data_IF_918774653403
#
_entry.id   IF_918774653403
#
_cell.length_a   1.000
_cell.length_b   1.000
_cell.length_c   1.000
_cell.angle_alpha   90.00
_cell.angle_beta   90.00
_cell.angle_gamma   90.00
#
_symmetry.space_group_name_H-M   'P 1'
#
loop_
_entity.id
_entity.type
_entity.pdbx_description
1 polymer ?
#
# COMPACT_ATOMS: atom_id res chain seq x y z
N UNK A 1 -49.92 6.28 39.01
CA UNK A 1 -49.55 7.05 39.91
C UNK A 1 -48.26 8.19 39.65
N UNK A 2 -48.96 8.90 38.70
CA UNK A 2 -47.87 10.42 38.44
C UNK A 2 -47.67 11.25 39.22
N UNK A 3 -46.45 11.70 39.34
CA UNK A 3 -46.78 13.25 39.66
C UNK A 3 -46.16 14.38 39.19
N UNK A 4 -46.40 15.26 39.43
CA UNK A 4 -46.74 16.72 38.10
C UNK A 4 -45.52 17.42 38.27
N UNK A 5 -45.43 18.28 36.89
CA UNK A 5 -44.15 19.36 36.69
C UNK A 5 -44.34 20.24 37.96
N UNK A 6 -43.09 20.94 38.09
CA UNK A 6 -43.15 22.43 38.72
C UNK A 6 -42.53 23.14 37.93
N UNK A 7 -43.30 24.22 37.94
CA UNK A 7 -42.54 25.41 36.85
C UNK A 7 -41.86 26.75 37.59
N UNK A 8 -40.74 27.24 37.00
CA UNK A 8 -39.78 27.97 37.67
C UNK A 8 -39.99 29.10 37.15
N UNK A 9 -40.06 30.49 37.35
CA UNK A 9 -40.06 31.41 37.07
C UNK A 9 -39.58 32.12 36.19
N UNK A 10 -39.66 33.26 35.40
CA UNK A 10 -39.22 34.03 34.43
C UNK A 10 -38.85 35.43 35.15
N UNK A 11 -37.51 35.85 34.81
CA UNK A 11 -37.04 36.94 35.23
C UNK A 11 -36.57 37.72 34.11
N UNK A 12 -37.43 39.12 34.03
CA UNK A 12 -37.34 39.93 33.28
C UNK A 12 -35.86 41.26 34.01
N UNK A 13 -35.09 41.24 32.63
CA UNK A 13 -34.21 42.33 32.67
C UNK A 13 -33.66 42.75 31.13
N UNK A 14 -34.30 43.93 30.83
CA UNK A 14 -33.51 44.71 29.52
C UNK A 14 -32.34 45.23 30.63
N UNK A 15 -31.67 45.83 29.36
CA UNK A 15 -29.97 46.41 29.32
C UNK A 15 -30.11 47.28 29.70
N UNK A 16 -28.38 48.06 30.43
CA UNK A 16 -27.83 49.24 30.31
C UNK A 16 -26.64 49.04 29.96
N UNK A 17 -26.64 50.26 29.00
CA UNK A 17 -25.30 49.92 27.64
C UNK A 17 -23.89 50.31 28.76
N UNK A 18 -22.71 50.11 28.35
CA UNK A 18 -21.13 51.04 28.52
C UNK A 18 -20.89 50.47 27.20
N UNK A 19 -20.12 51.52 26.56
CA UNK A 19 -19.38 51.39 25.37
C UNK A 19 -17.66 51.47 26.24
N UNK A 20 -17.18 50.40 25.19
CA UNK A 20 -15.67 50.32 25.53
C UNK A 20 -14.84 49.42 24.29
N UNK A 21 -14.92 50.12 23.65
CA UNK A 21 -13.90 49.27 22.50
C UNK A 21 -12.70 48.43 22.65
N UNK A 22 -12.48 47.75 21.99
CA UNK A 22 -11.74 46.63 21.89
C UNK A 22 -11.22 45.93 20.73
N UNK A 23 -11.21 46.22 19.69
CA UNK A 23 -11.30 44.98 18.03
C UNK A 23 -10.45 44.48 18.22
N UNK A 24 -10.98 43.24 18.46
CA UNK A 24 -10.62 41.82 18.72
C UNK A 24 -10.97 41.85 17.25
N UNK A 25 -10.20 42.55 16.11
CA UNK A 25 -9.93 41.65 14.40
C UNK A 25 -9.43 40.31 14.40
N UNK A 26 -10.61 39.05 15.06
CA UNK A 26 -9.99 37.36 14.91
C UNK A 26 -9.71 38.03 13.46
N UNK A 27 -8.57 37.85 13.23
CA UNK A 27 -8.15 37.74 11.69
C UNK A 27 -8.25 36.40 11.14
N UNK A 28 -9.43 35.95 10.68
CA UNK A 28 -9.98 34.76 10.15
C UNK A 28 -8.97 34.61 9.18
N UNK A 29 -7.81 34.03 9.22
CA UNK A 29 -6.54 33.52 8.75
C UNK A 29 -8.02 32.16 7.56
N UNK A 30 -7.95 32.95 6.06
CA UNK A 30 -8.43 32.19 4.98
C UNK A 30 -7.29 30.53 5.04
N UNK A 31 -8.17 30.00 5.86
CA UNK A 31 -6.84 28.34 5.35
C UNK A 31 -7.09 28.55 4.04
N UNK A 32 -5.66 28.67 3.50
CA UNK A 32 -5.71 28.48 2.11
C UNK A 32 -4.97 27.25 2.34
N UNK A 33 -5.38 26.24 1.68
CA UNK A 33 -4.98 24.52 1.51
C UNK A 33 -3.53 24.35 1.60
N UNK A 34 -2.80 23.81 2.19
CA UNK A 34 -1.56 23.28 1.86
C UNK A 34 -1.46 22.62 0.51
N UNK A 35 -0.72 23.59 -0.14
CA UNK A 35 -0.80 23.34 -1.66
C UNK A 35 1.05 21.93 -1.62
N UNK A 36 0.86 21.06 -2.46
CA UNK A 36 1.41 20.07 -2.48
C UNK A 36 1.74 19.04 -4.28
N UNK A 37 2.80 18.90 -4.80
CA UNK A 37 3.05 18.13 -5.98
C UNK A 37 3.29 16.63 -5.36
N UNK A 38 2.22 15.57 -5.54
CA UNK A 38 2.17 14.19 -5.41
C UNK A 38 3.06 13.67 -7.26
N UNK A 39 4.70 13.20 -6.73
CA UNK A 39 5.07 12.70 -7.56
C UNK A 39 5.21 11.54 -8.00
N UNK A 40 4.46 10.45 -8.28
CA UNK A 40 4.40 8.88 -8.23
C UNK A 40 5.17 8.44 -8.79
N UNK A 41 6.12 8.82 -9.96
CA UNK A 41 6.76 7.92 -10.90
C UNK A 41 6.12 7.00 -11.67
N UNK A 42 4.79 7.45 -11.55
CA UNK A 42 3.83 6.29 -12.07
C UNK A 42 3.42 4.86 -11.74
N UNK A 43 3.81 4.93 -10.61
CA UNK A 43 3.99 3.74 -9.89
C UNK A 43 2.40 3.25 -9.01
N UNK A 44 2.28 2.46 -7.92
CA UNK A 44 1.10 1.60 -7.34
C UNK A 44 -0.48 2.65 -7.54
N UNK A 45 -0.96 2.67 -8.06
CA UNK A 45 -2.04 3.07 -8.25
C UNK A 45 -3.11 2.82 -7.03
N UNK A 46 -3.32 2.12 -6.02
CA UNK A 46 -4.08 2.22 -4.77
C UNK A 46 -3.46 3.17 -3.94
N UNK A 47 -2.30 2.39 -3.63
CA UNK A 47 -1.42 3.90 -2.83
C UNK A 47 -1.88 5.34 -3.34
N UNK A 48 -1.43 5.69 -4.27
CA UNK A 48 -1.72 6.96 -5.25
C UNK A 48 -3.51 7.21 -4.76
N UNK A 49 -4.23 6.46 -5.13
CA UNK A 49 -5.48 7.00 -4.98
C UNK A 49 -5.96 7.20 -3.26
N UNK A 50 -5.71 6.35 -2.44
CA UNK A 50 -5.60 6.31 -0.91
C UNK A 50 -5.43 7.27 -0.26
N UNK A 51 -4.29 7.79 -0.75
CA UNK A 51 -3.46 9.15 0.01
C UNK A 51 -4.03 10.03 -0.77
N UNK A 52 -4.06 10.88 -2.07
CA UNK A 52 -4.36 11.59 -2.87
C UNK A 52 -6.01 11.74 -2.17
N UNK A 53 -6.69 10.97 -2.13
CA UNK A 53 -8.20 11.07 -2.13
C UNK A 53 -8.68 11.79 -0.16
N UNK A 54 -7.50 11.27 0.58
CA UNK A 54 -7.52 11.19 1.69
C UNK A 54 -6.79 12.77 1.89
N UNK A 55 -5.80 13.20 0.91
CA UNK A 55 -5.35 14.51 1.16
C UNK A 55 -6.12 15.49 1.03
N UNK A 56 -7.13 15.23 -0.07
CA UNK A 56 -8.29 16.06 -0.48
C UNK A 56 -9.50 16.50 0.50
N UNK A 57 -9.54 15.20 1.16
CA UNK A 57 -10.67 15.30 2.30
C UNK A 57 -10.32 16.50 3.41
N UNK A 58 -8.90 16.31 3.23
CA UNK A 58 -8.37 17.32 4.46
C UNK A 58 -7.93 18.78 3.61
N UNK A 59 -8.57 18.94 2.61
CA UNK A 59 -8.32 20.55 2.05
C UNK A 59 -7.35 20.60 1.49
N UNK A 60 -6.10 20.04 1.28
CA UNK A 60 -4.67 19.92 0.49
C UNK A 60 -5.55 20.15 -1.09
N UNK A 61 -4.17 20.62 -1.53
CA UNK A 61 -4.42 21.08 -2.98
C UNK A 61 -3.26 20.74 -3.81
N UNK A 62 -3.71 19.61 -4.85
CA UNK A 62 -2.98 18.89 -4.99
C UNK A 62 -2.67 18.63 -6.31
N UNK A 63 -1.29 19.11 -6.88
CA UNK A 63 -1.12 18.71 -8.39
C UNK A 63 -0.67 16.95 -8.55
N UNK A 64 -1.49 16.54 -8.99
CA UNK A 64 -1.01 14.86 -9.06
C UNK A 64 -0.93 14.31 -10.44
N UNK A 65 1.00 14.24 -10.31
CA UNK A 65 2.12 13.78 -11.25
C UNK A 65 1.70 12.58 -11.74
N UNK A 66 1.18 12.09 -12.64
CA UNK A 66 0.63 11.08 -12.79
C UNK A 66 1.22 10.67 -14.62
N UNK A 67 0.07 9.10 -15.07
CA UNK A 67 0.55 8.29 -16.28
C UNK A 67 -0.12 8.14 -16.69
N UNK A 68 -1.13 7.59 -17.99
CA UNK A 68 -1.69 6.91 -18.74
C UNK A 68 -2.63 5.24 -17.09
N UNK A 69 -1.53 4.81 -16.89
CA UNK A 69 -1.88 3.78 -15.92
C UNK A 69 -2.42 4.76 -14.75
N UNK A 70 -2.30 5.83 -14.44
CA UNK A 70 -2.91 6.22 -13.08
C UNK A 70 -4.19 7.10 -13.57
N UNK A 71 -4.36 7.16 -15.08
CA UNK A 71 -5.79 8.16 -15.40
C UNK A 71 -6.95 7.19 -14.99
N UNK A 72 -7.83 8.10 -14.59
CA UNK A 72 -8.82 7.74 -13.60
C UNK A 72 -10.03 8.51 -13.52
N UNK A 73 -11.02 8.27 -13.87
CA UNK A 73 -12.23 9.42 -13.68
C UNK A 73 -12.38 10.24 -12.13
N UNK A 74 -12.17 9.52 -11.42
CA UNK A 74 -12.01 9.95 -9.81
C UNK A 74 -11.03 10.97 -9.99
N UNK A 75 -10.14 11.07 -10.60
CA UNK A 75 -8.97 12.13 -10.47
C UNK A 75 -9.16 13.92 -11.20
N UNK A 76 -10.46 13.56 -12.06
CA UNK A 76 -10.95 14.61 -12.65
C UNK A 76 -12.09 15.38 -12.40
N UNK A 77 -12.09 16.39 -12.60
CA UNK A 77 -13.08 17.71 -12.05
C UNK A 77 -13.54 17.31 -10.53
N UNK A 78 -12.10 17.04 -9.84
CA UNK A 78 -12.51 17.17 -8.40
C UNK A 78 -12.07 18.49 -7.95
N UNK A 79 -12.70 19.81 -7.20
CA UNK A 79 -12.06 20.68 -6.60
C UNK A 79 -10.94 20.73 -5.68
N UNK A 80 -9.68 21.24 -6.19
CA UNK A 80 -8.09 21.31 -5.27
C UNK A 80 -7.41 20.36 -5.64
N UNK A 81 -7.57 18.96 -6.59
CA UNK A 81 -7.30 18.02 -7.92
C UNK A 81 -6.65 18.91 -9.05
N UNK A 82 -5.40 18.48 -9.02
CA UNK A 82 -5.40 18.50 -10.68
C UNK A 82 -4.38 17.70 -11.18
N UNK A 83 -4.76 16.89 -11.90
CA UNK A 83 -4.25 15.66 -12.79
C UNK A 83 -3.53 16.37 -14.02
N UNK A 84 -2.25 15.68 -13.54
CA UNK A 84 -1.13 15.97 -14.58
C UNK A 84 -0.75 15.01 -15.47
N UNK A 85 -0.80 14.10 -16.39
CA UNK A 85 -0.29 13.52 -17.27
C UNK A 85 0.98 13.50 -18.01
N UNK A 86 1.69 13.80 -17.51
CA UNK A 86 3.18 14.10 -17.93
C UNK A 86 3.64 13.35 -18.14
N UNK A 87 3.63 11.53 -17.71
CA UNK A 87 4.22 10.72 -18.02
C UNK A 87 4.08 9.73 -19.48
N UNK A 88 2.75 9.71 -19.74
CA UNK A 88 1.60 9.06 -20.78
C UNK A 88 1.86 7.76 -20.68
N UNK A 89 1.84 7.14 -21.59
CA UNK A 89 1.76 5.67 -22.09
C UNK A 89 3.49 5.36 -22.07
N UNK A 90 2.99 3.82 -21.19
CA UNK A 90 4.04 3.18 -20.19
C UNK A 90 4.17 1.66 -20.84
N UNK A 91 3.76 1.44 -22.34
CA UNK A 91 3.25 0.35 -22.71
C UNK A 91 4.95 -0.54 -23.53
N UNK A 92 5.14 -1.79 -23.11
CA UNK A 92 6.61 -2.32 -23.16
C UNK A 92 6.59 -2.33 -24.38
N UNK A 93 5.29 -2.49 -25.24
CA UNK A 93 5.91 -3.04 -27.01
C UNK A 93 6.04 -2.26 -28.02
N UNK A 94 6.51 -1.32 -27.30
CA UNK A 94 6.85 -0.08 -28.15
C UNK A 94 8.06 0.12 -28.75
N UNK A 95 8.64 0.76 -29.92
CA UNK A 95 10.07 0.33 -30.71
C UNK A 95 11.46 1.40 -29.55
N UNK A 96 12.50 0.70 -29.26
CA UNK A 96 13.46 1.24 -28.62
C UNK A 96 13.51 2.95 -28.72
N UNK A 97 13.10 3.37 -29.61
CA UNK A 97 13.28 5.12 -30.15
C UNK A 97 12.40 5.58 -29.62
N UNK A 98 11.11 5.00 -29.62
CA UNK A 98 9.96 5.77 -29.24
C UNK A 98 9.75 5.97 -27.52
N UNK A 99 10.53 4.53 -27.02
CA UNK A 99 10.91 4.54 -25.51
C UNK A 99 11.42 5.82 -24.67
N UNK A 100 12.41 6.14 -25.44
CA UNK A 100 13.74 7.04 -25.29
C UNK A 100 12.64 8.37 -25.52
N UNK A 101 12.33 8.33 -26.27
CA UNK A 101 11.68 10.09 -26.45
C UNK A 101 10.31 10.15 -25.93
N UNK A 102 9.88 9.15 -25.10
CA UNK A 102 8.33 9.81 -24.46
C UNK A 102 9.32 9.61 -22.99
N UNK A 103 10.37 9.23 -22.47
CA UNK A 103 11.45 9.27 -20.94
C UNK A 103 11.68 10.64 -21.41
N UNK A 104 12.64 11.14 -22.64
CA UNK A 104 13.11 12.39 -22.34
C UNK A 104 12.19 13.36 -22.26
N UNK A 105 11.24 13.30 -22.87
CA UNK A 105 9.61 14.48 -22.76
C UNK A 105 9.62 14.33 -21.76
N UNK A 106 9.20 13.26 -21.10
CA UNK A 106 8.45 13.40 -19.64
C UNK A 106 9.79 14.20 -18.68
N UNK A 107 10.60 13.51 -18.52
CA UNK A 107 11.46 14.74 -18.01
C UNK A 107 12.15 15.69 -18.26
N UNK A 108 11.81 16.36 -19.46
CA UNK A 108 11.69 17.76 -19.72
C UNK A 108 10.08 18.23 -19.54
N UNK A 109 9.24 17.51 -19.54
CA UNK A 109 8.10 18.07 -18.64
C UNK A 109 7.93 18.35 -17.20
N UNK A 110 8.69 17.29 -16.57
CA UNK A 110 8.30 17.14 -15.40
C UNK A 110 9.47 18.37 -15.02
N UNK A 111 11.18 18.46 -15.33
CA UNK A 111 11.87 19.63 -14.93
C UNK A 111 11.14 21.24 -15.21
N UNK A 112 9.88 21.51 -16.30
CA UNK A 112 9.54 22.58 -16.90
C UNK A 112 8.77 22.73 -15.48
N UNK A 113 7.63 21.47 -15.21
CA UNK A 113 6.67 21.98 -14.53
C UNK A 113 7.24 22.44 -13.18
N UNK A 114 8.34 21.78 -12.50
CA UNK A 114 8.96 21.97 -11.10
C UNK A 114 9.40 23.29 -11.09
N UNK A 115 9.63 24.33 -12.51
CA UNK A 115 10.14 25.98 -12.42
C UNK A 115 9.05 26.37 -12.21
N UNK A 116 7.69 25.67 -12.68
CA UNK A 116 6.88 26.70 -13.10
C UNK A 116 5.76 26.75 -11.85
N UNK A 117 6.05 25.11 -10.95
CA UNK A 117 5.50 25.13 -9.77
C UNK A 117 4.61 25.51 -9.34
N UNK A 118 3.46 25.91 -8.76
CA UNK A 118 3.42 26.92 -7.20
C UNK A 118 3.27 26.05 -6.29
N UNK A 119 3.10 24.77 -5.70
CA UNK A 119 3.41 24.17 -4.57
C UNK A 119 4.82 24.07 -4.29
N UNK A 120 5.23 24.37 -3.31
CA UNK A 120 5.82 24.11 -1.96
C UNK A 120 6.35 22.96 -2.01
N UNK A 121 5.53 22.24 -1.55
CA UNK A 121 5.62 20.84 -1.06
C UNK A 121 6.08 20.06 -2.29
N UNK A 122 6.95 19.07 -2.61
CA UNK A 122 7.17 17.73 -3.34
C UNK A 122 7.17 16.81 -2.68
N UNK A 123 6.30 15.87 -2.52
CA UNK A 123 6.02 14.43 -2.06
C UNK A 123 6.67 13.56 -3.60
N UNK A 124 7.73 12.71 -3.34
CA UNK A 124 8.10 11.98 -3.84
C UNK A 124 7.38 10.75 -3.47
N UNK A 125 6.63 10.43 -3.91
CA UNK A 125 5.62 8.71 -3.40
C UNK A 125 6.45 7.73 -3.74
N UNK A 126 6.92 7.79 -5.19
CA UNK A 126 7.74 7.13 -6.34
C UNK A 126 8.97 7.39 -6.89
N UNK A 127 10.21 6.72 -7.08
CA UNK A 127 11.18 7.20 -8.44
C UNK A 127 10.63 6.83 -9.69
N UNK A 128 11.45 7.56 -10.34
CA UNK A 128 10.73 7.27 -12.13
C UNK A 128 12.02 6.34 -12.60
N UNK A 129 11.97 5.82 -13.71
CA UNK A 129 12.73 4.97 -14.23
C UNK A 129 14.47 5.34 -13.93
N UNK A 130 14.70 6.24 -14.50
CA UNK A 130 15.79 6.72 -14.13
C UNK A 130 16.39 7.15 -12.87
N UNK A 131 16.22 6.23 -12.02
CA UNK A 131 16.79 6.37 -10.05
C UNK A 131 17.77 6.70 -9.99
N UNK A 132 18.88 6.57 -10.93
CA UNK A 132 20.30 7.64 -10.34
C UNK A 132 19.81 9.16 -10.85
N UNK A 133 19.20 9.91 -11.90
CA UNK A 133 19.28 10.94 -12.09
C UNK A 133 18.20 11.46 -11.05
N UNK A 134 17.28 10.58 -11.05
CA UNK A 134 15.92 11.11 -9.36
C UNK A 134 16.44 11.25 -8.73
N UNK A 135 17.43 10.23 -8.18
CA UNK A 135 17.78 10.38 -6.22
C UNK A 135 18.91 11.33 -6.29
N UNK A 136 19.30 12.13 -7.39
CA UNK A 136 20.55 12.90 -7.40
C UNK A 136 20.96 14.51 -7.97
N UNK A 137 20.45 14.29 -9.44
CA UNK A 137 20.56 15.94 -10.23
C UNK A 137 18.80 15.88 -10.15
N UNK A 138 18.05 15.37 -10.21
CA UNK A 138 16.44 15.88 -10.17
C UNK A 138 16.13 16.27 -8.42
N UNK A 139 16.62 15.66 -7.88
CA UNK A 139 16.18 16.48 -6.32
C UNK A 139 17.31 17.22 -6.28
N UNK A 140 18.39 17.41 -6.24
CA UNK A 140 19.15 18.73 -5.68
C UNK A 140 18.43 20.26 -6.97
N UNK A 141 18.05 19.37 -8.22
CA UNK A 141 17.05 20.69 -8.51
C UNK A 141 16.36 20.89 -8.17
N UNK A 142 15.01 20.23 -7.34
CA UNK A 142 14.18 20.72 -6.99
C UNK A 142 14.20 21.57 -5.47
N UNK A 143 15.40 21.33 -5.07
CA UNK A 143 16.51 21.86 -4.15
C UNK A 143 16.52 23.52 -4.36
N UNK A 144 17.39 23.77 -5.26
CA UNK A 144 17.78 24.40 -5.83
C UNK A 144 16.27 25.55 -6.66
N UNK A 145 15.48 25.24 -6.31
CA UNK A 145 13.86 25.77 -6.88
C UNK A 145 13.31 25.99 -5.29
N UNK A 146 13.92 25.82 -4.14
CA UNK A 146 13.18 26.00 -3.08
C UNK A 146 11.96 25.13 -2.33
N UNK A 147 12.26 24.07 -3.26
CA UNK A 147 11.02 22.99 -3.00
C UNK A 147 11.52 22.11 -1.83
N UNK A 148 10.22 22.23 -0.45
CA UNK A 148 10.67 21.19 0.06
C UNK A 148 10.34 19.76 0.19
N UNK A 149 11.56 18.70 -0.01
CA UNK A 149 11.34 17.52 -0.42
C UNK A 149 10.76 16.57 0.63
N UNK A 150 9.31 15.94 0.50
CA UNK A 150 9.19 15.07 1.13
C UNK A 150 8.99 13.62 0.38
N UNK A 151 9.89 12.41 1.10
CA UNK A 151 10.08 11.17 0.46
C UNK A 151 9.50 10.03 1.27
N UNK A 152 8.76 9.46 0.62
CA UNK A 152 7.84 7.94 0.35
C UNK A 152 8.78 7.27 0.30
N UNK A 153 8.89 6.04 1.07
CA UNK A 153 10.63 5.23 1.24
C UNK A 153 9.47 3.66 1.56
N UNK A 154 8.77 2.97 0.37
CA UNK A 154 8.25 1.68 0.42
C UNK A 154 9.29 0.78 0.56
N UNK A 155 10.16 0.88 0.60
CA UNK A 155 11.56 -0.25 0.56
C UNK A 155 12.99 0.77 0.56
N UNK A 156 13.82 0.82 1.98
CA UNK A 156 14.84 1.60 2.04
C UNK A 156 16.00 0.93 0.69
N UNK A 157 16.20 -0.28 0.60
CA UNK A 157 16.97 -1.07 -0.46
C UNK A 157 16.49 -1.90 -1.47
N UNK A 158 15.90 -1.78 -2.49
CA UNK A 158 14.65 -2.61 -3.07
C UNK A 158 16.24 -3.48 -3.46
N UNK A 159 17.27 -3.31 -4.50
CA UNK A 159 18.00 -3.62 -4.67
C UNK A 159 18.94 -5.05 -3.75
N UNK A 160 18.78 -4.68 -2.93
CA UNK A 160 19.21 -5.78 -1.50
C UNK A 160 18.37 -7.01 -1.47
N UNK A 161 17.22 -6.72 -1.72
CA UNK A 161 15.95 -7.66 -1.78
C UNK A 161 16.60 -8.43 -2.93
N UNK A 162 16.37 -8.15 -3.61
CA UNK A 162 16.82 -8.74 -5.24
C UNK A 162 18.33 -9.22 -5.20
N UNK A 163 19.14 -8.47 -4.33
CA UNK A 163 20.79 -9.50 -4.54
C UNK A 163 21.49 -8.43 -5.94
N UNK A 164 20.60 -7.51 -5.87
CA UNK A 164 21.44 -6.89 -7.19
C UNK A 164 21.92 -5.34 -6.34
N UNK A 165 22.26 -5.15 -5.38
CA UNK A 165 22.85 -4.17 -5.01
C UNK A 165 24.12 -4.22 -4.95
N UNK A 166 24.84 -2.73 -5.12
CA UNK A 166 26.21 -1.83 -5.23
C UNK A 166 26.27 -1.08 -4.23
N UNK A 167 27.66 -0.91 -4.14
CA UNK A 167 28.03 0.66 -3.63
C UNK A 167 27.54 1.76 -4.35
N UNK A 168 27.91 1.88 -5.59
CA UNK A 168 27.08 3.25 -6.21
C UNK A 168 25.48 3.15 -6.14
N UNK A 169 24.97 2.21 -5.54
CA UNK A 169 23.19 1.99 -5.46
C UNK A 169 23.35 2.72 -3.98
N UNK A 170 23.84 2.12 -3.38
CA UNK A 170 23.88 2.92 -1.65
C UNK A 170 24.17 4.28 -1.90
N UNK A 171 25.43 4.65 -2.07
CA UNK A 171 25.61 5.89 -2.29
C UNK A 171 24.53 6.96 -3.22
N UNK A 172 23.35 6.54 -3.75
CA UNK A 172 22.51 7.47 -4.53
C UNK A 172 21.94 7.59 -3.69
N UNK A 173 21.09 6.42 -2.90
CA UNK A 173 20.18 6.15 -1.86
C UNK A 173 20.77 7.09 -0.81
N UNK A 174 21.82 7.03 -0.50
CA UNK A 174 22.45 8.34 0.89
C UNK A 174 22.23 9.51 0.11
N UNK A 175 22.58 9.58 -0.85
CA UNK A 175 22.36 11.00 -1.65
C UNK A 175 20.90 11.53 -1.62
N UNK A 176 19.94 11.08 -1.90
CA UNK A 176 18.59 10.53 -2.50
C UNK A 176 18.28 10.95 -0.67
N UNK A 177 18.42 10.08 0.21
CA UNK A 177 18.00 10.74 1.92
C UNK A 177 18.78 12.41 2.01
N UNK A 178 19.92 12.37 2.01
CA UNK A 178 19.91 13.59 3.03
C UNK A 178 19.59 14.91 2.37
N UNK A 179 18.67 14.94 0.45
CA UNK A 179 18.10 15.91 0.21
C UNK A 179 16.90 15.78 0.22
N UNK A 180 16.29 14.95 1.29
CA UNK A 180 14.70 15.24 1.78
C UNK A 180 14.57 15.64 3.27
N UNK A 181 13.82 16.65 2.91
CA UNK A 181 13.75 17.54 4.18
C UNK A 181 12.92 16.75 5.18
N UNK A 182 12.01 15.61 4.72
CA UNK A 182 11.25 14.30 5.30
C UNK A 182 11.26 13.11 4.44
N UNK A 183 11.49 12.25 5.23
CA UNK A 183 11.19 10.66 5.21
C UNK A 183 9.83 9.97 5.72
N UNK A 184 8.95 9.42 4.89
CA UNK A 184 8.03 8.36 4.90
C UNK A 184 8.70 7.33 5.32
N UNK A 185 8.44 6.10 6.07
CA UNK A 185 8.56 4.89 6.32
C UNK A 185 7.33 4.24 6.65
N UNK A 186 7.33 2.87 6.40
CA UNK A 186 6.10 2.12 7.17
C UNK A 186 5.94 1.05 8.67
N UNK A 187 7.46 0.99 8.64
CA UNK A 187 7.76 0.08 9.87
C UNK A 187 8.84 0.78 10.80
N UNK A 188 9.25 0.20 12.05
CA UNK A 188 10.47 0.90 12.61
C UNK A 188 11.39 0.29 12.51
N UNK A 189 11.55 -0.88 11.95
CA UNK A 189 13.39 -1.67 11.49
C UNK A 189 13.52 -0.63 9.96
N UNK A 190 12.48 -0.17 9.00
CA UNK A 190 12.77 0.56 7.65
C UNK A 190 13.91 1.94 8.54
N UNK A 191 12.37 2.61 9.70
CA UNK A 191 13.06 3.51 10.07
C UNK A 191 14.60 3.20 10.67
N UNK A 192 14.97 2.42 11.05
CA UNK A 192 16.25 2.11 12.16
C UNK A 192 17.19 1.91 11.21
N UNK A 193 17.20 1.33 9.92
CA UNK A 193 17.69 0.71 9.05
C UNK A 193 18.59 2.22 8.53
N UNK A 194 17.40 3.45 7.91
CA UNK A 194 17.41 4.85 7.58
C UNK A 194 18.71 5.50 8.45
N UNK A 195 18.76 5.39 9.64
CA UNK A 195 19.25 5.84 10.56
C UNK A 195 20.98 5.46 10.59
N UNK A 196 20.91 3.52 10.87
CA UNK A 196 22.21 2.65 10.42
C UNK A 196 22.91 3.04 10.13
N UNK A 197 22.01 2.89 8.26
CA UNK A 197 23.13 2.61 7.03
C UNK A 197 23.48 3.71 6.55
N UNK A 198 22.16 4.26 6.09
CA UNK A 198 22.56 5.95 5.89
C UNK A 198 22.61 7.37 6.09
N UNK A 199 22.89 7.35 7.33
CA UNK A 199 22.88 8.10 7.76
C UNK A 199 21.78 9.10 8.12
N UNK A 200 21.04 8.77 8.62
CA UNK A 200 19.25 10.06 8.35
C UNK A 200 19.18 10.15 9.70
N UNK A 201 19.06 11.40 9.85
CA UNK A 201 18.24 12.13 11.95
C UNK A 201 16.85 11.28 11.75
N UNK A 202 17.42 10.82 12.71
CA UNK A 202 15.77 10.50 13.12
C UNK A 202 14.65 11.19 13.06
N UNK A 203 14.83 12.70 13.88
CA UNK A 203 13.65 13.28 13.46
C UNK A 203 13.41 13.48 12.20
N UNK A 204 14.27 13.74 11.41
CA UNK A 204 13.57 13.93 9.59
C UNK A 204 12.73 12.09 9.10
N UNK A 205 12.63 11.70 9.90
CA UNK A 205 11.97 9.88 9.41
C UNK A 205 11.03 9.81 10.78
N UNK A 206 9.87 10.06 9.58
CA UNK A 206 8.71 9.33 10.43
C UNK A 206 7.51 8.14 9.89
N UNK A 207 7.54 7.31 10.74
CA UNK A 207 6.10 6.71 10.64
C UNK A 207 5.13 6.77 10.09
N UNK A 208 4.41 6.26 8.93
CA UNK A 208 3.03 6.08 8.95
C UNK A 208 2.49 4.79 8.34
N UNK A 209 1.81 4.41 8.94
CA UNK A 209 0.98 3.49 8.20
C UNK A 209 0.58 3.04 7.24
N UNK A 210 1.07 1.72 6.48
CA UNK A 210 0.49 1.47 5.00
C UNK A 210 -0.58 1.49 5.20
N UNK A 211 -1.47 2.48 4.41
CA UNK A 211 -2.62 2.79 3.88
C UNK A 211 -3.75 1.33 3.36
N UNK A 212 -5.01 0.61 3.88
CA UNK A 212 -5.50 -0.42 3.86
C UNK A 212 -5.84 -0.24 2.26
N UNK A 213 -5.33 -1.72 1.20
CA UNK A 213 -5.99 -0.93 -0.38
C UNK A 213 -7.93 -1.12 -0.24
N UNK A 214 -7.93 -0.02 -0.66
CA UNK A 214 -9.78 0.28 -0.95
C UNK A 214 -10.23 0.80 -2.17
N UNK A 215 -9.11 0.10 -2.93
CA UNK A 215 -9.41 0.55 -4.19
C UNK A 215 -10.08 -0.44 -5.75
N UNK A 216 -9.74 -1.63 -4.87
CA UNK A 216 -11.07 -2.78 -5.04
C UNK A 216 -11.70 -2.91 -5.58
N UNK A 217 -12.77 -2.97 -6.32
CA UNK A 217 -14.40 -2.93 -6.41
C UNK A 217 -14.25 -4.11 -5.77
N UNK A 218 -15.32 -4.07 -4.44
CA UNK A 218 -16.15 -5.16 -3.81
C UNK A 218 -17.76 -5.23 -4.46
N UNK A 219 -17.89 -6.27 -5.09
CA UNK A 219 -19.43 -6.39 -5.74
C UNK A 219 -20.16 -7.35 -4.58
N UNK A 220 -21.58 -7.76 -4.75
CA UNK A 220 -23.00 -8.52 -4.07
C UNK A 220 -21.99 -10.31 -4.08
N UNK A 221 -20.71 -10.72 -5.22
CA UNK A 221 -20.63 -11.75 -5.26
C UNK A 221 -20.17 -12.21 -3.71
N UNK A 222 -21.21 -13.26 -3.68
CA UNK A 222 -21.06 -14.41 -2.49
C UNK A 222 -19.39 -15.20 -2.43
N UNK A 223 -19.36 -15.40 -1.62
CA UNK A 223 -18.22 -16.59 -1.27
C UNK A 223 -18.09 -17.78 -2.14
N UNK A 224 -19.59 -18.79 -1.82
CA UNK A 224 -20.00 -19.34 -2.78
C UNK A 224 -20.07 -19.59 -4.11
N UNK A 225 -20.57 -18.45 -5.00
CA UNK A 225 -20.33 -17.76 -5.93
C UNK A 225 -18.78 -17.62 -6.44
N UNK A 226 -18.23 -17.41 -6.12
CA UNK A 226 -17.07 -16.99 -6.05
C UNK A 226 -15.98 -18.20 -6.36
N UNK A 227 -16.36 -18.96 -5.36
CA UNK A 227 -15.85 -20.78 -5.57
C UNK A 227 -16.25 -21.58 -6.75
N UNK A 228 -17.52 -21.34 -6.90
CA UNK A 228 -18.09 -22.00 -8.15
C UNK A 228 -17.61 -21.42 -9.57
N UNK A 229 -16.97 -20.14 -9.56
CA UNK A 229 -16.84 -19.19 -10.73
C UNK A 229 -15.11 -19.86 -11.03
N UNK A 230 -14.70 -20.20 -9.60
CA UNK A 230 -13.25 -20.80 -9.96
C UNK A 230 -13.17 -22.44 -9.88
N UNK A 231 -14.23 -23.19 -9.73
CA UNK A 231 -14.21 -24.52 -9.76
C UNK A 231 -14.16 -24.87 -8.70
N UNK A 232 -14.43 -24.78 -7.37
CA UNK A 232 -13.91 -24.50 -6.18
C UNK A 232 -14.92 -25.74 -5.25
N UNK A 233 -14.74 -26.63 -5.10
CA UNK A 233 -16.26 -27.03 -4.21
C UNK A 233 -16.35 -26.71 -2.41
N UNK A 234 -17.46 -26.75 -2.07
CA UNK A 234 -17.50 -25.31 -0.66
C UNK A 234 -16.74 -26.63 0.05
N UNK A 235 -17.00 -27.61 0.16
CA UNK A 235 -15.97 -28.35 1.41
C UNK A 235 -14.88 -29.01 1.16
N UNK A 236 -13.89 -27.85 -0.18
CA UNK A 236 -12.44 -27.85 0.13
C UNK A 236 -12.34 -26.59 0.94
N UNK A 237 -10.79 -26.77 1.34
CA UNK A 237 -9.90 -25.89 2.05
C UNK A 237 -9.53 -24.91 0.72
N UNK A 238 -9.82 -23.67 0.60
CA UNK A 238 -8.98 -22.94 -0.46
C UNK A 238 -7.52 -22.19 0.04
N UNK A 239 -6.57 -22.16 -0.25
CA UNK A 239 -5.30 -21.68 0.44
C UNK A 239 -4.84 -20.66 -1.08
N UNK A 240 -5.21 -19.51 -0.81
CA UNK A 240 -4.34 -18.69 -1.44
C UNK A 240 -3.20 -17.97 -1.75
N UNK A 241 -2.34 -17.93 -2.65
CA UNK A 241 -1.22 -17.27 -2.71
C UNK A 241 -1.78 -16.63 -3.92
N UNK A 242 -0.96 -14.98 -3.97
CA UNK A 242 -1.92 -13.61 -4.59
C UNK A 242 -0.77 -12.51 -4.66
N UNK A 243 -0.59 -12.13 -6.43
CA UNK A 243 -0.08 -10.93 -6.85
C UNK A 243 1.23 -11.35 -7.84
N UNK A 244 2.41 -10.32 -7.51
CA UNK A 244 3.50 -10.69 -8.32
C UNK A 244 3.91 -12.17 -7.58
N UNK A 245 4.73 -13.01 -8.63
CA UNK A 245 5.48 -13.94 -8.19
C UNK A 245 6.62 -13.72 -8.84
N UNK A 246 7.84 -14.19 -8.00
CA UNK A 246 9.23 -14.09 -7.20
C UNK A 246 10.00 -14.24 -6.96
N UNK A 247 10.97 -14.70 -6.74
CA UNK A 247 12.10 -15.60 -6.28
C UNK A 247 11.46 -15.16 -4.53
N UNK A 248 11.44 -13.81 -4.26
CA UNK A 248 11.81 -13.58 -2.99
C UNK A 248 10.71 -13.91 -1.99
N UNK A 249 9.32 -13.79 -2.47
CA UNK A 249 8.04 -14.11 -2.39
C UNK A 249 7.55 -15.69 -2.18
N UNK A 250 9.18 -17.10 -2.05
CA UNK A 250 8.76 -17.53 -1.47
C UNK A 250 7.66 -19.05 -2.10
N UNK A 251 7.28 -18.50 -3.15
CA UNK A 251 6.35 -19.57 -3.72
C UNK A 251 6.45 -21.15 -3.36
N UNK A 252 7.83 -21.16 -3.77
CA UNK A 252 8.50 -22.96 -3.87
C UNK A 252 7.90 -23.66 -2.37
N UNK A 253 8.33 -22.45 -1.51
CA UNK A 253 7.88 -22.97 0.20
C UNK A 253 6.61 -23.00 0.20
N UNK A 254 5.46 -22.60 -0.72
CA UNK A 254 4.32 -23.22 -0.38
C UNK A 254 3.73 -24.56 -1.21
N UNK A 255 4.12 -24.27 -2.68
CA UNK A 255 4.25 -25.39 -3.16
C UNK A 255 4.67 -26.59 -2.46
N UNK A 256 6.20 -26.70 -1.97
CA UNK A 256 6.38 -27.84 -1.18
C UNK A 256 5.49 -28.16 0.14
N UNK A 257 5.37 -27.18 0.65
CA UNK A 257 4.34 -27.12 1.81
C UNK A 257 2.55 -27.93 1.48
N UNK A 258 2.42 -26.95 0.18
CA UNK A 258 0.77 -28.15 -0.07
C UNK A 258 0.98 -29.52 -0.16
N UNK A 259 2.41 -30.12 -1.38
CA UNK A 259 2.42 -31.65 -1.70
C UNK A 259 2.26 -32.53 -0.18
N UNK A 260 2.78 -31.80 0.78
CA UNK A 260 2.76 -32.71 2.32
C UNK A 260 1.49 -32.21 2.68
N UNK A 261 0.88 -31.51 2.83
CA UNK A 261 -0.87 -31.34 3.21
C UNK A 261 -1.80 -32.45 2.45
N UNK A 262 -1.50 -31.95 1.15
CA UNK A 262 -2.41 -33.13 0.17
C UNK A 262 -1.88 -34.69 0.64
N UNK A 263 -0.75 -34.80 0.75
CA UNK A 263 -0.62 -36.41 1.06
C UNK A 263 -0.95 -36.69 2.52
N UNK A 264 -1.66 -35.54 3.56
CA UNK A 264 -2.19 -36.26 4.13
C UNK A 264 -3.76 -36.39 4.52
N UNK A 265 -4.71 -35.47 3.35
CA UNK A 265 -6.05 -34.59 3.40
C UNK A 265 -6.02 -34.29 1.99
N UNK A 266 -7.12 -34.94 1.51
CA UNK A 266 -7.92 -34.90 0.38
C UNK A 266 -8.83 -33.33 -0.32
N UNK A 267 -8.76 -32.71 1.50
CA UNK A 267 -9.19 -31.55 0.71
C UNK A 267 -8.79 -30.05 0.39
N UNK A 268 -7.58 -30.25 0.34
CA UNK A 268 -6.98 -28.76 0.23
C UNK A 268 -7.09 -28.45 -1.29
N UNK A 269 -7.33 -27.34 -1.68
CA UNK A 269 -7.19 -26.86 -2.70
C UNK A 269 -6.03 -25.24 -2.64
N UNK A 270 -5.32 -25.47 -3.96
CA UNK A 270 -4.37 -23.71 -3.87
C UNK A 270 -4.74 -23.50 -4.58
N UNK A 271 -4.98 -21.82 -4.89
CA UNK A 271 -5.09 -21.39 -5.67
C UNK A 271 -3.62 -19.83 -5.80
N UNK A 272 -3.23 -19.93 -6.80
CA UNK A 272 -2.35 -19.14 -6.96
C UNK A 272 -2.51 -18.35 -8.47
N UNK A 273 -2.44 -16.92 -7.94
CA UNK A 273 -3.25 -16.07 -8.98
C UNK A 273 -2.14 -14.82 -9.02
N UNK A 274 -1.33 -14.30 -10.29
CA UNK A 274 -0.45 -13.42 -10.38
C UNK A 274 0.40 -13.29 -11.54
N UNK A 275 1.36 -12.45 -11.60
CA UNK A 275 2.14 -12.74 -12.58
C UNK A 275 3.59 -13.34 -12.79
N UNK A 276 4.01 -13.76 -12.73
CA UNK A 276 5.65 -14.33 -13.39
C UNK A 276 6.50 -13.31 -13.98
N UNK A 277 7.02 -11.75 -13.13
CA UNK A 277 7.84 -11.24 -13.52
C UNK A 277 9.18 -11.70 -13.44
N UNK A 278 9.91 -11.11 -14.67
CA UNK A 278 11.23 -11.74 -15.37
C UNK A 278 11.55 -12.48 -14.16
N UNK A 279 11.21 -13.79 -14.01
CA UNK A 279 11.82 -14.87 -13.36
C UNK A 279 11.35 -16.50 -14.10
N UNK A 280 11.61 -16.43 -15.42
CA UNK A 280 10.82 -17.64 -16.01
C UNK A 280 11.38 -19.09 -15.62
N UNK A 281 12.82 -19.13 -15.42
CA UNK A 281 13.42 -20.26 -14.37
C UNK A 281 12.52 -20.70 -13.29
N UNK A 282 12.95 -19.86 -12.42
CA UNK A 282 11.62 -20.19 -11.17
C UNK A 282 10.46 -20.54 -11.39
N UNK A 283 9.87 -19.87 -12.25
CA UNK A 283 8.29 -20.07 -12.43
C UNK A 283 7.90 -21.43 -12.93
N UNK A 284 8.82 -21.71 -14.00
CA UNK A 284 9.12 -22.97 -14.76
C UNK A 284 8.86 -23.67 -13.70
N UNK A 285 10.62 -24.39 -12.52
CA UNK A 285 10.48 -24.88 -11.68
C UNK A 285 9.05 -25.22 -10.65
N UNK A 286 8.33 -24.05 -10.31
CA UNK A 286 7.39 -24.34 -9.20
C UNK A 286 6.16 -24.33 -9.91
N UNK A 287 6.03 -24.58 -11.31
CA UNK A 287 5.24 -25.20 -12.15
C UNK A 287 5.11 -26.31 -11.98
N UNK A 288 6.05 -27.01 -12.59
CA UNK A 288 6.60 -28.59 -12.78
C UNK A 288 6.14 -29.06 -11.07
N UNK A 289 6.75 -28.69 -10.07
CA UNK A 289 6.22 -29.20 -8.57
C UNK A 289 4.84 -29.19 -8.36
N UNK A 290 3.92 -28.14 -9.42
CA UNK A 290 2.57 -28.18 -8.98
C UNK A 290 1.86 -29.03 -10.13
N UNK A 291 2.61 -29.56 -11.02
CA UNK A 291 1.51 -30.44 -12.56
C UNK A 291 1.16 -31.29 -12.45
N UNK A 292 1.33 -32.33 -11.27
CA UNK A 292 0.22 -33.40 -11.22
C UNK A 292 -1.10 -32.58 -10.37
N UNK A 293 -0.65 -31.94 -9.76
CA UNK A 293 -1.96 -30.92 -8.57
C UNK A 293 -2.92 -30.41 -9.67
N UNK A 294 -2.45 -29.41 -10.86
CA UNK A 294 -3.29 -28.79 -11.68
C UNK A 294 -3.96 -29.72 -12.32
N UNK A 295 -3.37 -31.19 -12.75
CA UNK A 295 -4.09 -32.39 -13.92
C UNK A 295 -4.81 -32.80 -13.12
N UNK A 296 -4.48 -32.98 -11.99
CA UNK A 296 -5.91 -33.41 -10.69
C UNK A 296 -7.06 -32.71 -10.40
N UNK A 297 -6.76 -31.50 -10.74
CA UNK A 297 -7.54 -30.21 -10.11
C UNK A 297 -7.50 -29.92 -9.52
N UNK A 298 -6.25 -30.33 -8.10
CA UNK A 298 -6.59 -29.56 -6.81
C UNK A 298 -5.45 -28.20 -7.09
N UNK A 299 -5.13 -27.97 -7.56
CA UNK A 299 -4.35 -26.39 -7.86
C UNK A 299 -4.69 -25.75 -9.34
N UNK A 300 -5.61 -24.66 -9.15
CA UNK A 300 -5.37 -23.02 -9.75
C UNK A 300 -4.35 -22.60 -9.83
N UNK A 301 -3.39 -22.45 -11.27
CA UNK A 301 -2.86 -21.38 -11.62
C UNK A 301 -3.52 -20.71 -12.55
N UNK A 302 -3.32 -19.60 -11.93
CA UNK A 302 -3.43 -18.38 -13.07
C UNK A 302 -2.14 -17.32 -13.25
N UNK A 303 -1.75 -17.67 -13.99
CA UNK A 303 0.50 -16.97 -13.71
C UNK A 303 0.11 -16.03 -14.89
N UNK A 304 -0.61 -15.06 -14.86
CA UNK A 304 -0.93 -13.85 -15.39
C UNK A 304 -1.31 -12.58 -14.18
N UNK A 305 -1.02 -11.13 -15.19
CA UNK A 305 -1.94 -10.43 -14.54
C UNK A 305 -3.44 -10.44 -14.42
N UNK A 306 -3.44 -9.36 -12.73
CA UNK A 306 -5.15 -10.21 -12.32
C UNK A 306 -5.89 -8.94 -12.45
N UNK A 307 -6.68 -7.77 -13.13
CA UNK A 307 -7.32 -7.10 -13.10
C UNK A 307 -7.43 -7.14 -11.66
N UNK A 308 -8.01 -5.74 -11.21
CA UNK A 308 -8.78 -5.47 -9.80
C UNK A 308 -10.00 -5.39 -9.94
N UNK A 309 -10.76 -5.65 -11.36
CA UNK A 309 -12.47 -6.34 -10.87
C UNK A 309 -12.19 -7.44 -10.76
N UNK A 310 -11.51 -7.98 -11.07
CA UNK A 310 -11.37 -9.45 -11.21
C UNK A 310 -11.13 -10.37 -9.04
N UNK A 311 -9.93 -9.46 -8.99
CA UNK A 311 -9.40 -9.41 -7.67
C UNK A 311 -10.17 -10.03 -6.56
N UNK A 312 -11.36 -9.49 -6.23
CA UNK A 312 -12.53 -10.32 -5.59
C UNK A 312 -12.74 -11.25 -5.30
N UNK A 313 -12.55 -11.95 -6.93
CA UNK A 313 -13.19 -13.07 -7.12
C UNK A 313 -12.41 -14.37 -5.93
N UNK A 314 -10.91 -14.03 -5.90
CA UNK A 314 -10.16 -14.95 -5.58
C UNK A 314 -10.15 -14.69 -3.77
N UNK A 315 -10.40 -13.21 -3.40
CA UNK A 315 -10.15 -13.22 -1.75
C UNK A 315 -11.41 -13.63 -1.37
N UNK A 316 -12.55 -13.52 -2.18
CA UNK A 316 -13.63 -13.79 -1.42
C UNK A 316 -14.28 -15.65 -1.67
N UNK A 317 -13.14 -16.56 -2.51
CA UNK A 317 -13.25 -17.83 -2.70
C UNK A 317 -12.41 -18.21 -1.67
N UNK A 318 -11.31 -18.12 -0.91
CA UNK A 318 -10.42 -18.45 -0.23
C UNK A 318 -10.70 -18.11 1.09
N UNK A 319 -10.17 -19.02 1.81
CA UNK A 319 -10.48 -19.62 3.56
C UNK A 319 -9.06 -18.73 4.17
N UNK A 320 -8.04 -18.67 3.21
CA UNK A 320 -6.73 -18.18 3.72
C UNK A 320 -5.67 -17.49 2.78
N UNK A 321 -5.24 -16.58 2.66
CA UNK A 321 -3.99 -16.20 2.39
C UNK A 321 -2.71 -16.65 2.99
N UNK A 322 -1.42 -16.91 1.91
CA UNK A 322 -0.69 -17.51 2.45
C UNK A 322 0.62 -16.46 1.95
N UNK A 323 1.74 -16.03 2.93
CA UNK A 323 2.88 -14.98 2.33
C UNK A 323 3.71 -15.82 2.67
N UNK A 324 4.03 -16.62 2.24
CA UNK A 324 5.67 -17.38 1.84
C UNK A 324 6.96 -16.37 1.95
N UNK A 325 7.02 -15.43 2.35
CA UNK A 325 8.10 -14.71 1.60
C UNK A 325 9.07 -14.91 1.94
N UNK A 326 10.68 -14.67 1.73
CA UNK A 326 12.28 -14.61 1.87
C UNK A 326 12.26 -13.47 2.52
N UNK A 327 12.32 -12.37 1.68
CA UNK A 327 12.24 -11.14 1.96
C UNK A 327 11.49 -10.15 1.89
N UNK A 328 10.85 -9.55 2.84
CA UNK A 328 9.79 -8.28 2.30
C UNK A 328 10.30 -7.06 3.39
N UNK A 329 9.81 -5.97 3.54
CA UNK A 329 9.46 -4.79 4.49
C UNK A 329 7.92 -4.39 5.24
N UNK A 330 7.38 -4.91 4.23
CA UNK A 330 5.81 -4.95 4.24
C UNK A 330 5.27 -5.29 2.88
N UNK A 331 4.16 -6.16 3.15
CA UNK A 331 3.28 -6.46 2.20
C UNK A 331 1.59 -5.62 1.82
N UNK A 332 1.70 -4.96 0.54
CA UNK A 332 0.14 -4.43 0.29
C UNK A 332 -1.34 -5.62 -0.09
N UNK A 333 -0.39 -6.99 0.26
CA UNK A 333 -1.29 -7.71 0.05
C UNK A 333 -1.54 -8.31 1.17
N UNK A 334 -1.08 -8.28 2.02
CA UNK A 334 -1.44 -8.99 3.37
C UNK A 334 -2.78 -8.12 3.45
N UNK A 335 -2.23 -6.21 3.57
CA UNK A 335 -3.57 -5.67 3.63
C UNK A 335 -5.11 -5.39 2.76
N UNK A 336 -4.77 -6.07 1.73
CA UNK A 336 -5.35 -6.78 0.42
C UNK A 336 -6.33 -7.30 1.04
N UNK A 337 -5.69 -8.51 1.48
CA UNK A 337 -6.43 -10.07 2.41
C UNK A 337 -7.08 -9.29 3.77
N UNK A 338 -7.09 -8.84 4.48
CA UNK A 338 -7.54 -8.06 5.60
C UNK A 338 -8.59 -7.27 4.94
N UNK A 339 -8.25 -6.17 3.83
CA UNK A 339 -9.62 -6.01 3.20
C UNK A 339 -11.01 -6.63 2.82
N UNK A 340 -10.65 -7.59 2.45
CA UNK A 340 -11.67 -9.01 2.06
C UNK A 340 -11.76 -9.65 3.41
N UNK A 341 -11.26 -9.44 4.83
CA UNK A 341 -11.32 -10.21 5.88
C UNK A 341 -10.97 -11.98 6.24
N UNK A 342 -10.09 -11.56 5.09
CA UNK A 342 -9.11 -12.86 5.02
C UNK A 342 -8.35 -13.13 5.44
N UNK A 343 -7.67 -13.96 6.60
CA UNK A 343 -6.71 -14.63 7.48
C UNK A 343 -5.61 -15.09 6.78
N UNK A 344 -4.38 -14.20 7.24
CA UNK A 344 -3.03 -14.71 6.73
C UNK A 344 -2.19 -15.39 7.75
N UNK A 345 -1.70 -16.31 6.70
CA UNK A 345 -0.70 -17.26 7.13
C UNK A 345 0.62 -16.56 6.63
N UNK A 346 1.67 -15.71 7.30
CA UNK A 346 2.74 -15.03 7.11
C UNK A 346 3.94 -15.65 7.18
N UNK A 347 5.25 -15.61 6.81
CA UNK A 347 6.59 -15.87 7.02
C UNK A 347 6.88 -15.15 8.12
N UNK A 348 7.56 -15.44 9.00
CA UNK A 348 8.50 -14.27 10.19
C UNK A 348 9.60 -13.37 9.55
N UNK A 349 9.04 -12.46 8.86
CA UNK A 349 9.97 -11.73 8.14
C UNK A 349 9.45 -10.58 7.59
N UNK A 350 10.60 -9.37 7.87
CA UNK A 350 10.25 -7.58 7.87
C UNK A 350 9.04 -7.38 9.02
N UNK A 351 8.00 -6.57 8.45
CA UNK A 351 6.89 -6.21 9.61
C UNK A 351 5.85 -7.55 9.38
N UNK A 352 5.78 -8.66 8.74
CA UNK A 352 4.33 -9.14 8.48
C UNK A 352 4.30 -9.97 10.44
N UNK A 353 5.08 -10.14 10.28
CA UNK A 353 4.80 -10.95 12.18
C UNK A 353 3.77 -9.93 12.98
N UNK A 354 4.45 -8.67 12.46
CA UNK A 354 4.30 -7.33 13.96
C UNK A 354 2.54 -7.20 13.24
N UNK A 355 2.05 -7.49 12.16
CA UNK A 355 0.48 -7.09 11.56
C UNK A 355 0.05 -8.39 11.65
N UNK A 356 -0.09 -9.38 12.34
CA UNK A 356 -0.50 -10.77 12.73
C UNK A 356 -0.89 -10.89 14.42
N UNK A 357 -1.94 -11.07 14.28
CA UNK A 357 -2.46 -11.27 16.02
C UNK A 357 -2.87 -12.54 15.67
N UNK A 358 -2.05 -13.61 16.10
CA UNK A 358 -2.39 -14.77 16.37
C UNK A 358 -3.68 -15.65 16.67
N UNK A 359 -4.09 -16.53 15.73
CA UNK A 359 -5.19 -17.11 15.87
C UNK A 359 -6.71 -15.84 15.50
N UNK A 360 -6.49 -14.83 15.90
CA UNK A 360 -7.61 -13.52 15.34
C UNK A 360 -7.37 -13.12 13.76
N UNK A 361 -5.98 -13.01 13.50
CA UNK A 361 -5.84 -12.30 11.97
C UNK A 361 -5.43 -12.96 10.80
N UNK A 362 -4.50 -14.30 12.31
CA UNK A 362 -3.90 -15.00 11.00
C UNK A 362 -3.19 -16.01 11.79
N UNK A 363 -1.67 -16.51 10.68
CA UNK A 363 -0.56 -17.85 12.03
C UNK A 363 0.55 -16.94 11.49
N UNK A 364 1.21 -16.95 11.93
CA UNK A 364 2.82 -16.68 11.86
C UNK A 364 3.72 -18.03 11.68
N UNK A 365 4.76 -18.20 10.46
CA UNK A 365 5.54 -19.72 10.30
C UNK A 365 6.97 -19.04 10.21
N UNK A 366 8.17 -19.76 10.50
CA UNK A 366 9.35 -19.82 10.27
C UNK A 366 9.59 -19.66 8.24
N UNK A 367 9.80 -18.51 7.97
CA UNK A 367 10.28 -18.54 6.49
C UNK A 367 11.58 -19.02 6.28
N UNK A 368 11.16 -19.60 5.08
CA UNK A 368 11.99 -20.68 4.13
C UNK A 368 11.80 -22.53 4.63
N UNK A 369 10.52 -22.19 5.61
CA UNK A 369 10.06 -23.79 6.53
C UNK A 369 9.36 -23.97 5.43
N UNK A 370 9.26 -25.59 4.91
CA UNK A 370 7.89 -25.62 4.04
C UNK A 370 7.31 -26.79 4.97
N UNK A 371 8.03 -27.08 6.05
CA UNK A 371 7.42 -28.38 7.11
C UNK A 371 6.71 -27.49 8.20
N UNK A 372 7.09 -26.51 8.53
CA UNK A 372 6.59 -25.23 9.89
C UNK A 372 5.41 -24.77 9.00
N UNK A 373 5.05 -24.20 7.73
CA UNK A 373 4.01 -23.77 7.13
C UNK A 373 3.33 -25.05 6.58
N UNK A 374 3.56 -26.11 6.34
CA UNK A 374 2.53 -27.35 6.44
C UNK A 374 1.82 -27.54 7.87
N UNK A 375 2.66 -27.24 8.78
CA UNK A 375 1.81 -27.12 10.15
C UNK A 375 0.99 -26.60 10.50
N UNK A 376 1.70 -25.17 9.90
CA UNK A 376 0.65 -24.12 10.06
C UNK A 376 -0.36 -24.00 9.47
N UNK A 377 -0.86 -24.58 8.51
CA UNK A 377 -1.83 -24.63 7.51
C UNK A 377 -2.66 -26.11 8.22
N UNK A 378 -2.28 -26.57 8.45
CA UNK A 378 -2.72 -27.71 9.42
C UNK A 378 -3.78 -27.19 10.77
N UNK A 379 -2.85 -26.01 11.26
CA UNK A 379 -3.32 -25.46 12.92
C UNK A 379 -4.21 -24.45 12.53
N UNK A 380 -4.06 -23.86 11.48
CA UNK A 380 -5.17 -22.80 10.93
C UNK A 380 -6.71 -23.40 10.76
N UNK A 381 -6.38 -24.48 9.69
CA UNK A 381 -7.54 -25.66 9.32
C UNK A 381 -8.44 -25.94 10.53
N UNK A 382 -7.73 -26.15 11.68
CA UNK A 382 -7.70 -26.74 12.89
C UNK A 382 -8.68 -25.81 14.23
N UNK A 383 -8.28 -24.35 13.52
CA UNK A 383 -8.93 -23.18 14.65
C UNK A 383 -10.09 -22.82 15.03
N UNK A 384 -10.48 -22.53 15.64
CA UNK A 384 -11.48 -21.69 15.99
C UNK A 384 -11.83 -20.58 14.93
N UNK A 385 -10.86 -19.83 14.55
CA UNK A 385 -10.59 -18.87 13.58
C UNK A 385 -10.96 -19.55 11.93
N UNK A 386 -11.06 -20.42 11.66
CA UNK A 386 -11.17 -20.72 10.52
C UNK A 386 -13.00 -21.80 10.59
N UNK A 387 -12.87 -22.05 11.84
CA UNK A 387 -14.36 -22.97 12.05
C UNK A 387 -15.88 -21.44 12.16
N UNK A 388 -15.11 -20.57 13.19
CA UNK A 388 -16.15 -18.97 12.86
C UNK A 388 -15.49 -18.31 11.63
N UNK A 389 -14.68 -18.31 10.76
CA UNK A 389 -14.23 -17.98 9.49
C UNK A 389 -15.40 -16.61 9.13
N UNK A 390 -16.64 -17.30 8.97
CA UNK A 390 -17.99 -16.27 8.16
C UNK A 390 -18.06 -15.20 9.03
N UNK A 391 -18.39 -15.23 10.35
CA UNK A 391 -18.65 -14.27 11.37
C UNK A 391 -17.04 -13.49 11.70
N UNK A 392 -15.98 -13.95 11.68
CA UNK A 392 -14.98 -13.32 11.88
C UNK A 392 -13.76 -12.78 10.93
N UNK A 393 -14.82 -12.47 9.36
CA UNK A 393 -14.40 -11.94 8.67
C UNK A 393 -14.76 -10.24 8.41
N UNK A 394 -15.72 -9.87 9.18
CA UNK A 394 -15.48 -8.38 9.47
C UNK A 394 -14.85 -7.72 10.95
N UNK A 395 -14.28 -8.98 11.58
CA UNK A 395 -13.67 -8.38 12.63
C UNK A 395 -12.16 -8.33 12.04
N UNK A 396 -11.63 -9.21 11.25
CA UNK A 396 -10.66 -8.55 10.54
C UNK A 396 -10.43 -7.34 9.55
N UNK A 397 -11.96 -7.02 8.68
CA UNK A 397 -11.87 -6.17 8.16
C UNK A 397 -11.74 -4.34 9.26
N UNK A 398 -12.41 -4.15 10.11
CA UNK A 398 -12.34 -3.69 11.83
C UNK A 398 -10.99 -3.41 12.18
N UNK A 399 -10.38 -4.40 12.45
CA UNK A 399 -9.10 -4.34 13.01
C UNK A 399 -8.01 -3.58 11.95
N UNK A 400 -8.04 -4.19 10.59
CA UNK A 400 -7.44 -3.67 9.74
C UNK A 400 -7.56 -1.96 9.36
N UNK A 401 -8.92 -1.41 9.34
CA UNK A 401 -9.84 -0.41 8.99
C UNK A 401 -9.01 0.32 10.10
N UNK A 402 -8.81 0.01 11.44
CA UNK A 402 -8.77 0.94 12.68
C UNK A 402 -7.05 1.20 12.66
N UNK A 403 -6.49 0.38 12.10
CA UNK A 403 -4.98 0.53 12.48
C UNK A 403 -3.77 0.96 11.16
N UNK A 404 -5.10 1.18 9.78
CA UNK A 404 -4.38 1.32 8.51
C UNK A 404 -5.22 2.33 7.53
N UNK A 405 -6.34 3.08 8.37
CA UNK A 405 -6.85 3.91 7.46
C UNK A 405 -6.37 5.37 7.30
N UNK A 406 -6.35 5.38 5.66
CA UNK A 406 -6.27 6.41 5.11
C UNK A 406 -5.95 7.81 5.66
N UNK A 407 -7.42 8.00 6.77
CA UNK A 407 -7.51 9.07 7.76
C UNK A 407 -6.31 9.22 9.10
N UNK A 408 -5.32 8.11 9.36
CA UNK A 408 -4.34 8.28 10.07
C UNK A 408 -3.57 8.58 9.18
N UNK A 409 -3.19 8.09 8.36
CA UNK A 409 -1.84 8.69 6.62
C UNK A 409 -2.03 10.01 6.32
N UNK A 410 -3.33 10.13 5.80
CA UNK A 410 -3.40 11.95 6.09
C UNK A 410 -3.22 12.84 6.62
N UNK A 411 -3.29 12.37 8.55
CA UNK A 411 -3.47 13.25 9.43
C UNK A 411 -2.03 13.45 10.01
N UNK A 412 -1.21 12.36 9.68
CA UNK A 412 0.13 12.21 9.94
C UNK A 412 0.90 13.40 8.58
N UNK A 413 0.55 12.86 7.32
CA UNK A 413 0.81 13.63 6.26
C UNK A 413 0.63 15.11 6.31
N UNK A 414 -0.34 15.52 6.44
CA UNK A 414 -0.82 16.97 6.45
C UNK A 414 0.10 17.50 7.79
N UNK A 415 -0.10 17.19 8.79
CA UNK A 415 0.91 17.45 10.17
C UNK A 415 2.25 17.57 9.21
N UNK A 416 2.91 16.96 9.10
CA UNK A 416 4.29 16.99 8.64
C UNK A 416 4.36 18.28 7.16
N UNK A 417 3.53 18.26 6.56
CA UNK A 417 3.63 19.27 5.63
C UNK A 417 3.32 20.81 6.33
N UNK A 418 2.54 20.84 7.13
CA UNK A 418 2.60 22.05 8.12
C UNK A 418 3.68 22.42 8.68
N UNK A 419 4.38 21.41 9.24
CA UNK A 419 5.42 21.74 9.89
C UNK A 419 6.63 22.09 9.31
N UNK A 420 6.95 22.02 7.80
CA UNK A 420 7.52 21.97 7.02
C UNK A 420 7.63 23.40 6.36
N UNK A 421 6.24 23.74 6.40
CA UNK A 421 5.76 25.10 5.77
C UNK A 421 6.11 25.93 6.77
N UNK A 422 5.98 25.31 8.32
CA UNK A 422 6.20 26.68 9.62
C UNK A 422 7.50 26.90 9.58
N UNK A 423 8.42 25.89 9.49
CA UNK A 423 9.72 26.45 9.72
C UNK A 423 10.73 27.10 8.58
N UNK A 424 10.00 27.80 7.69
CA UNK A 424 10.34 28.84 6.83
C UNK A 424 10.13 29.98 7.74
#
# INVERSE_FOLDING_TARGET
>A
MVPELTELPTADMTPKGAEGGSSETQAVTEAHGISVALLTGGGDRPYVFGLATELMSKRAVIDLIGSDFLDSPEFHGKPGLRFLNLRGDQRTEVGLIEKVFRILSYYAQLIVYAATAKPRIFHIVWNNKFQTFDRTALMLYYRLLGKKIVLTVHNVNARKRDSKDTAFNRFTLRFQYRLADQIFVHTEPMKQELIDEYGVKGARVTIIPFGINNSIPQTDITPREARQRLGIHDDERAILFFGNIAPYKGLEFLAAAFQKVRARHDKYRLIVAGWPKNCDEYWGMVREVLEKNVQSGEALLRAEYIPDEDTELYFKAADVLVLPYRYIYQSGVLFLGYSFGLPVLAADVGSLKEEIVEGKTGFVFRAEDSEDLAGTIERYFASDLFVNLSARRQEIIDYATERHSWDVVGQITMKVYSDLLAAD
#
